data_IF_121146813446
#
_entry.id   IF_121146813446
#
_cell.length_a   1.000
_cell.length_b   1.000
_cell.length_c   1.000
_cell.angle_alpha   90.00
_cell.angle_beta   90.00
_cell.angle_gamma   90.00
#
_symmetry.space_group_name_H-M   'P 1'
#
loop_
_entity.id
_entity.type
_entity.pdbx_description
1 polymer ?
#
# COMPACT_ATOMS: atom_id res chain seq x y z
N UNK A 1 29.77 -1.36 -0.78
CA UNK A 1 29.53 -2.97 -1.30
C UNK A 1 28.08 -3.00 -1.94
N UNK A 2 27.86 -2.54 -2.89
CA UNK A 2 26.66 -2.19 -3.33
C UNK A 2 25.88 -3.95 -3.85
N UNK A 3 25.07 -4.38 -3.40
CA UNK A 3 24.20 -5.98 -3.79
C UNK A 3 23.18 -5.35 -5.01
N UNK A 4 23.38 -5.94 -5.99
CA UNK A 4 22.39 -5.60 -7.49
C UNK A 4 21.35 -6.07 -7.55
N UNK A 5 20.89 -7.12 -6.11
CA UNK A 5 19.85 -7.60 -5.46
C UNK A 5 18.78 -7.06 -5.19
N UNK A 6 18.66 -5.89 -4.84
CA UNK A 6 17.89 -5.57 -3.55
C UNK A 6 17.13 -4.92 -4.30
N UNK A 7 16.15 -5.27 -5.55
CA UNK A 7 15.32 -4.87 -6.05
C UNK A 7 13.64 -4.98 -5.23
N UNK A 8 13.72 -4.27 -3.89
CA UNK A 8 12.03 -4.78 -2.75
C UNK A 8 11.26 -4.35 -3.29
N UNK A 9 10.78 -4.77 -4.83
CA UNK A 9 9.24 -4.44 -5.70
C UNK A 9 8.35 -5.25 -5.31
N UNK A 10 7.36 -5.18 -4.22
CA UNK A 10 6.81 -5.99 -3.45
C UNK A 10 5.25 -6.48 -4.60
N UNK A 11 5.38 -7.42 -5.16
CA UNK A 11 4.04 -7.91 -5.78
C UNK A 11 3.08 -8.25 -5.26
N UNK A 12 2.43 -8.31 -3.92
CA UNK A 12 1.36 -8.22 -3.25
C UNK A 12 1.48 -6.88 -2.07
N UNK A 13 0.52 -6.61 -2.22
CA UNK A 13 0.02 -5.38 -1.34
C UNK A 13 0.12 -5.66 0.08
N UNK A 14 0.97 -4.62 0.96
CA UNK A 14 0.80 -4.57 2.45
C UNK A 14 0.58 -3.26 2.94
N UNK A 15 -0.68 -4.17 3.97
CA UNK A 15 -1.45 -3.07 4.82
C UNK A 15 -1.26 -3.09 6.11
N UNK A 16 -1.23 -1.25 6.75
CA UNK A 16 -1.13 -1.69 8.23
C UNK A 16 -1.48 -0.07 8.87
N UNK A 17 -2.04 -0.22 10.31
CA UNK A 17 -2.48 0.80 10.98
C UNK A 17 -2.18 0.76 12.11
N UNK A 18 -2.07 1.72 12.64
CA UNK A 18 -1.66 2.07 14.52
C UNK A 18 -3.25 1.80 15.22
N UNK A 19 -3.06 1.45 16.04
CA UNK A 19 -4.28 1.14 17.15
C UNK A 19 -4.39 2.90 18.27
N UNK A 20 -4.99 3.69 17.66
CA UNK A 20 -5.07 4.78 18.45
C UNK A 20 -6.20 6.24 17.30
N UNK A 21 -6.46 6.56 18.39
CA UNK A 21 -7.66 7.73 18.00
C UNK A 21 -7.18 8.89 16.60
N UNK A 22 -6.30 8.70 16.20
CA UNK A 22 -5.62 9.26 14.66
C UNK A 22 -4.72 8.18 14.19
N UNK A 23 -5.52 7.26 13.64
CA UNK A 23 -4.96 6.19 13.12
C UNK A 23 -3.96 6.22 11.69
N UNK A 24 -2.42 6.16 12.03
CA UNK A 24 -1.44 6.37 11.12
C UNK A 24 -2.49 5.00 10.44
N UNK A 25 -2.30 5.23 8.83
CA UNK A 25 -2.32 3.96 8.06
C UNK A 25 -1.76 4.17 7.25
N UNK A 26 -1.30 2.85 6.79
CA UNK A 26 -0.41 2.78 5.51
C UNK A 26 -0.34 1.93 4.08
N UNK A 27 -0.22 1.67 3.35
CA UNK A 27 0.41 0.68 1.75
C UNK A 27 1.58 0.38 1.29
N UNK A 28 1.92 -0.34 1.15
CA UNK A 28 3.53 -1.00 0.72
C UNK A 28 2.81 -1.62 -0.67
N UNK A 29 3.26 -0.56 -2.08
CA UNK A 29 2.99 -1.75 -3.22
C UNK A 29 4.10 -1.62 -4.14
N UNK A 30 4.59 -2.75 -4.64
CA UNK A 30 5.93 -2.29 -5.63
C UNK A 30 6.98 -1.80 -4.94
N UNK A 31 7.41 -0.33 -5.86
CA UNK A 31 8.05 0.49 -5.13
C UNK A 31 7.49 1.71 -4.60
N UNK A 32 6.35 1.62 -4.19
CA UNK A 32 5.75 2.57 -3.52
C UNK A 32 4.72 2.78 -2.48
N UNK A 33 4.79 3.56 -1.45
CA UNK A 33 4.58 3.35 -0.21
C UNK A 33 4.67 5.14 0.04
N UNK A 34 2.52 4.85 0.19
CA UNK A 34 1.35 5.81 0.60
C UNK A 34 1.50 5.59 2.13
N UNK A 35 0.93 6.66 2.93
CA UNK A 35 0.72 6.39 4.35
C UNK A 35 -0.21 8.02 4.95
N UNK A 36 -0.61 7.70 5.72
CA UNK A 36 -2.00 8.88 6.44
C UNK A 36 -1.12 9.35 7.93
N UNK A 37 -0.60 10.88 7.92
CA UNK A 37 -0.57 11.20 9.42
C UNK A 37 -1.63 12.01 9.56
N UNK A 38 -2.21 12.58 10.45
CA UNK A 38 -3.43 13.38 11.08
C UNK A 38 -4.60 13.69 9.63
N UNK A 39 -4.89 12.65 9.27
CA UNK A 39 -5.64 13.30 7.63
C UNK A 39 -5.03 13.98 6.31
N UNK A 40 -3.86 13.77 6.21
CA UNK A 40 -2.25 14.05 5.12
C UNK A 40 -1.91 12.95 4.92
N UNK A 41 -2.17 13.05 3.43
CA UNK A 41 -1.63 11.97 2.43
C UNK A 41 0.08 12.23 2.35
N UNK A 42 0.98 11.10 2.45
CA UNK A 42 2.49 11.87 1.75
C UNK A 42 2.44 10.05 1.38
N UNK A 43 2.91 10.13 -0.15
CA UNK A 43 3.81 9.56 -1.15
C UNK A 43 4.70 9.38 -1.18
N UNK A 44 5.51 8.19 -1.24
CA UNK A 44 7.25 7.72 -1.62
C UNK A 44 7.79 7.03 -2.79
N UNK A 45 8.78 7.29 -3.42
CA UNK A 45 9.00 5.99 -4.17
C UNK A 45 10.74 5.39 -3.35
N UNK A 46 9.98 4.41 -2.90
CA UNK A 46 11.19 3.40 -2.05
C UNK A 46 12.16 3.02 -2.53
N UNK A 47 12.10 3.30 -4.18
CA UNK A 47 13.41 2.65 -4.51
C UNK A 47 14.35 4.02 -5.09
N UNK A 48 14.00 4.61 -4.60
CA UNK A 48 15.30 5.53 -5.23
C UNK A 48 15.39 6.85 -3.85
N UNK A 49 14.06 6.66 -2.90
CA UNK A 49 14.13 7.17 -1.38
C UNK A 49 13.79 6.16 -0.60
N UNK A 50 14.94 5.30 -0.23
CA UNK A 50 14.54 4.45 1.01
C UNK A 50 14.17 4.53 2.45
N UNK A 51 14.19 6.40 2.54
CA UNK A 51 14.90 7.07 3.99
C UNK A 51 13.24 7.95 4.20
N UNK A 52 12.39 7.63 2.92
CA UNK A 52 11.19 8.42 3.12
C UNK A 52 11.17 10.05 3.34
N UNK A 53 12.66 10.59 3.05
CA UNK A 53 12.64 12.34 2.77
C UNK A 53 11.85 12.31 2.08
N UNK A 54 11.26 12.68 0.94
CA UNK A 54 10.51 13.10 -0.39
C UNK A 54 9.00 12.52 -0.60
N UNK A 55 8.48 13.68 0.33
CA UNK A 55 6.86 13.33 -0.14
C UNK A 55 6.96 13.78 -1.98
N UNK A 56 6.61 12.87 -2.73
CA UNK A 56 6.14 13.39 -4.05
C UNK A 56 4.62 12.86 -4.69
N UNK A 57 3.60 12.99 -3.71
CA UNK A 57 2.15 13.18 -3.64
C UNK A 57 1.96 13.84 -4.97
N UNK A 58 2.56 15.16 -5.28
CA UNK A 58 2.16 16.21 -6.06
C UNK A 58 2.41 16.11 -7.20
N UNK A 59 3.88 15.07 -7.32
CA UNK A 59 4.22 14.95 -8.50
C UNK A 59 3.68 13.31 -9.17
N UNK A 60 3.20 12.37 -8.35
CA UNK A 60 2.62 11.16 -8.99
C UNK A 60 1.07 11.59 -8.22
N UNK A 61 -0.07 12.39 -8.64
CA UNK A 61 -0.74 12.56 -7.77
C UNK A 61 -1.95 11.06 -8.02
N UNK A 62 -2.05 10.75 -9.32
CA UNK A 62 -2.17 9.14 -9.93
C UNK A 62 -2.50 8.29 -8.99
N UNK A 63 -1.01 7.94 -8.83
CA UNK A 63 -0.39 6.67 -7.92
C UNK A 63 -0.88 7.00 -6.49
N UNK A 64 -0.94 8.18 -5.71
CA UNK A 64 -1.37 8.09 -4.60
C UNK A 64 -2.91 8.10 -4.07
N UNK A 65 -3.23 8.93 -5.37
CA UNK A 65 -5.07 8.62 -5.15
C UNK A 65 -5.79 6.96 -5.24
N UNK A 66 -4.93 6.40 -6.21
CA UNK A 66 -4.98 5.00 -6.40
C UNK A 66 -5.27 3.79 -4.85
N UNK A 67 -3.38 4.24 -4.44
CA UNK A 67 -3.06 3.53 -3.59
C UNK A 67 -4.46 4.00 -1.96
N UNK A 68 -4.42 5.58 -1.99
CA UNK A 68 -5.40 6.39 -0.86
C UNK A 68 -7.15 5.28 -1.14
N UNK A 69 -7.16 5.06 -2.33
CA UNK A 69 -8.26 4.45 -2.24
C UNK A 69 -8.50 2.91 -2.03
N UNK A 70 -7.63 1.93 -2.40
CA UNK A 70 -7.38 0.87 -1.89
C UNK A 70 -6.95 1.06 -0.48
N UNK A 71 -6.11 1.62 0.37
CA UNK A 71 -6.12 2.31 1.40
C UNK A 71 -7.22 2.03 2.41
N UNK A 72 -8.12 3.09 1.85
CA UNK A 72 -9.26 2.89 2.07
C UNK A 72 -10.40 1.96 2.26
N UNK A 73 -10.51 1.54 1.52
CA UNK A 73 -11.21 0.10 1.27
C UNK A 73 -10.75 -0.87 1.88
N UNK A 74 -9.30 -0.85 2.22
CA UNK A 74 -8.72 -2.27 2.90
C UNK A 74 -9.38 -1.68 4.66
N UNK A 75 -9.12 -0.56 4.88
CA UNK A 75 -9.76 0.12 6.72
C UNK A 75 -11.21 -0.08 7.18
N UNK A 76 -11.70 0.30 5.84
CA UNK A 76 -13.29 -0.20 5.75
C UNK A 76 -13.55 -2.06 5.89
N UNK A 77 -12.93 -2.89 5.52
CA UNK A 77 -12.82 -4.38 5.50
C UNK A 77 -12.43 -4.35 7.27
N UNK A 78 -11.88 -4.00 7.99
CA UNK A 78 -11.15 -4.70 9.10
C UNK A 78 -12.40 -3.41 10.42
N UNK A 79 -12.62 -4.23 11.60
CA UNK A 79 -13.19 -3.83 12.51
C UNK A 79 -12.64 -1.83 12.83
N UNK A 80 -13.66 -1.42 13.50
CA UNK A 80 -13.33 0.15 14.04
C UNK A 80 -12.52 -0.16 15.44
N UNK A 81 -13.33 -1.20 16.22
CA UNK A 81 -12.66 -1.46 17.72
C UNK A 81 -12.26 -2.51 17.46
N UNK A 82 -11.16 -3.09 18.05
CA UNK A 82 -10.17 -4.42 18.26
C UNK A 82 -10.39 -4.10 19.68
N UNK A 83 -10.89 -5.46 20.23
CA UNK A 83 -10.85 -6.15 21.55
C UNK A 83 -10.10 -6.12 22.44
N UNK A 84 -10.20 -5.20 23.72
CA UNK A 84 -9.15 -4.87 24.72
C UNK A 84 -9.70 -5.95 25.58
N UNK A 85 -8.09 -6.28 26.32
CA UNK A 85 -8.59 -7.25 27.46
C UNK A 85 -9.58 -7.35 28.38
N UNK A 86 -9.67 -5.93 28.44
CA UNK A 86 -10.61 -5.23 29.52
C UNK A 86 -12.02 -5.04 29.43
N UNK A 87 -12.30 -5.71 28.47
CA UNK A 87 -13.88 -5.09 27.85
C UNK A 87 -14.77 -6.58 27.74
N UNK A 88 -14.34 -7.43 28.13
CA UNK A 88 -15.07 -9.08 28.20
C UNK A 88 -15.87 -8.83 26.45
N UNK A 89 -14.64 -9.45 25.48
CA UNK A 89 -15.17 -9.37 24.42
C UNK A 89 -15.21 -11.16 24.11
N UNK A 90 -16.86 -11.59 24.20
CA UNK A 90 -17.08 -12.59 23.73
C UNK A 90 -17.03 -12.85 22.06
N UNK A 91 -16.80 -12.09 21.31
CA UNK A 91 -16.40 -12.18 20.02
C UNK A 91 -15.18 -11.46 19.96
N UNK A 92 -14.25 -12.70 19.58
CA UNK A 92 -13.13 -12.89 18.84
C UNK A 92 -13.51 -13.12 17.62
N UNK A 93 -12.92 -12.17 16.33
CA UNK A 93 -12.69 -11.91 15.09
C UNK A 93 -12.75 -13.37 14.93
N UNK A 94 -13.72 -13.94 14.68
CA UNK A 94 -13.81 -15.14 13.57
C UNK A 94 -13.47 -14.91 12.57
N UNK A 95 -12.29 -14.65 12.30
CA UNK A 95 -11.32 -14.75 10.22
C UNK A 95 -11.94 -15.29 9.37
N UNK A 96 -12.83 -15.86 9.01
CA UNK A 96 -13.45 -16.53 8.22
C UNK A 96 -13.08 -15.94 6.57
N UNK A 97 -12.40 -16.71 5.91
CA UNK A 97 -11.58 -15.68 4.51
C UNK A 97 -13.04 -16.17 3.87
N UNK A 98 -13.53 -16.88 3.62
CA UNK A 98 -14.79 -17.45 2.68
C UNK A 98 -15.92 -16.46 3.01
N UNK A 99 -16.52 -16.07 4.26
CA UNK A 99 -17.54 -15.17 4.27
C UNK A 99 -17.28 -13.74 3.99
N UNK A 100 -15.33 -13.37 4.73
CA UNK A 100 -14.99 -11.94 4.82
C UNK A 100 -13.31 -12.06 4.14
N UNK A 101 -13.92 -12.24 2.93
CA UNK A 101 -12.39 -12.43 2.25
C UNK A 101 -12.28 -10.61 1.85
N UNK A 102 -10.95 -10.92 2.81
CA UNK A 102 -10.15 -9.53 2.19
C UNK A 102 -9.54 -9.55 0.94
N UNK A 103 -10.13 -9.23 0.15
CA UNK A 103 -10.03 -8.69 -1.06
C UNK A 103 -9.04 -7.53 -1.42
N UNK A 104 -8.16 -7.76 -1.55
CA UNK A 104 -7.31 -6.88 -1.48
C UNK A 104 -6.09 -6.92 -2.88
N UNK A 105 -6.54 -6.72 -3.95
CA UNK A 105 -5.96 -6.63 -5.39
C UNK A 105 -4.86 -5.27 -5.67
N UNK A 106 -3.86 -5.57 -6.48
CA UNK A 106 -3.11 -4.34 -6.42
C UNK A 106 -3.87 -3.46 -6.89
N UNK A 107 -3.36 -2.31 -6.70
CA UNK A 107 -4.00 -0.76 -6.77
C UNK A 107 -4.44 -0.62 -8.79
N UNK A 108 -5.59 -0.93 -8.66
CA UNK A 108 -5.74 -0.25 -10.43
C UNK A 108 -5.09 0.34 -11.40
N UNK A 109 -4.23 0.98 -10.67
CA UNK A 109 -3.72 2.11 -11.85
C UNK A 109 -2.01 1.37 -12.15
N UNK A 110 -1.42 0.67 -11.08
CA UNK A 110 -0.23 0.45 -10.90
C UNK A 110 -0.47 -1.62 -11.87
N UNK A 111 -1.79 -1.98 -11.43
CA UNK A 111 -2.05 -3.12 -12.24
C UNK A 111 -1.98 -3.44 -13.93
N UNK A 112 -1.86 -2.21 -14.10
CA UNK A 112 -2.18 -1.87 -15.40
C UNK A 112 -0.58 -1.51 -16.25
N UNK A 113 0.75 -1.68 -15.46
CA UNK A 113 1.71 -0.92 -15.84
C UNK A 113 2.87 -2.01 -16.02
N UNK A 114 2.56 -3.61 -15.97
CA UNK A 114 3.82 -4.56 -16.30
C UNK A 114 2.92 -5.29 -17.51
N UNK A 115 3.37 -4.16 -18.33
CA UNK A 115 2.95 -4.88 -20.21
C UNK A 115 4.51 -4.03 -20.35
N UNK A 116 5.38 -5.40 -20.66
CA UNK A 116 6.52 -4.68 -20.94
C UNK A 116 6.48 -4.62 -22.36
N UNK A 117 7.02 -3.38 -22.81
CA UNK A 117 7.78 -3.19 -24.02
C UNK A 117 8.78 -3.64 -24.24
N UNK A 118 8.78 -4.84 -24.53
CA UNK A 118 10.10 -6.03 -25.15
C UNK A 118 9.65 -5.59 -26.61
N UNK A 119 10.86 -4.78 -27.36
CA UNK A 119 10.81 -5.17 -28.80
C UNK A 119 10.30 -4.39 -30.24
N UNK A 120 10.80 -3.30 -30.30
CA UNK A 120 11.28 -3.73 -31.50
C UNK A 120 12.51 -2.08 -31.80
N UNK A 121 13.63 -2.64 -32.01
CA UNK A 121 14.64 -1.78 -32.64
C UNK A 121 14.61 -0.24 -33.20
N UNK A 122 15.75 0.52 -32.25
CA UNK A 122 16.12 1.48 -33.19
C UNK A 122 17.84 1.54 -33.31
N UNK A 123 17.85 1.56 -34.33
CA UNK A 123 18.81 1.40 -35.04
C UNK A 123 19.36 0.20 -36.15
N UNK A 124 19.33 0.37 -37.41
CA UNK A 124 19.86 -0.08 -38.51
C UNK A 124 19.36 0.84 -40.06
N UNK A 125 20.90 2.11 -40.13
CA UNK A 125 20.67 3.21 -41.63
C UNK A 125 20.58 4.19 -41.09
#
# INVERSE_FOLDING_TARGET
SDDPTNTRSRKNPLFWKTSAKREKMAMLYDRWKVHTERGQAHLYDLSTDPGEDNNVLNQYPDVGNAMLEDLMAWRKSIPDEYCKKDNNCEKLFDFDPEKNPVVIGPPALLALGNGGKDGVDADNL
#
